data_IF_750396808434
#
_entry.id   IF_750396808434
#
_cell.length_a   1.000
_cell.length_b   1.000
_cell.length_c   1.000
_cell.angle_alpha   90.00
_cell.angle_beta   90.00
_cell.angle_gamma   90.00
#
_symmetry.space_group_name_H-M   'P 1'
#
loop_
_entity.id
_entity.type
_entity.pdbx_description
1 polymer ?
#
# COMPACT_ATOMS: atom_id res chain seq x y z
N UNK A 1 -7.34 -12.86 23.65
CA UNK A 1 -7.54 -14.15 22.97
C UNK A 1 -7.29 -13.91 21.85
N UNK A 2 -6.04 -14.84 21.66
CA UNK A 2 -4.97 -14.82 20.31
C UNK A 2 -5.35 -16.02 19.95
N UNK A 3 -6.29 -15.95 18.72
CA UNK A 3 -6.46 -17.34 18.02
C UNK A 3 -5.41 -17.71 17.04
N UNK A 4 -4.60 -18.61 17.59
CA UNK A 4 -3.41 -18.99 17.47
C UNK A 4 -3.53 -20.21 16.48
N UNK A 5 -4.52 -20.47 15.60
CA UNK A 5 -4.88 -21.55 15.08
C UNK A 5 -5.62 -21.14 13.41
N UNK A 6 -5.51 -20.09 12.67
CA UNK A 6 -5.82 -20.15 11.51
C UNK A 6 -4.85 -19.22 10.65
N UNK A 7 -3.84 -20.43 9.81
CA UNK A 7 -3.12 -20.57 9.09
C UNK A 7 -3.74 -19.99 7.97
N UNK A 8 -4.89 -19.27 7.78
CA UNK A 8 -5.63 -19.67 6.65
C UNK A 8 -6.28 -18.10 6.34
N UNK A 9 -6.28 -17.24 5.34
CA UNK A 9 -7.01 -15.91 5.00
C UNK A 9 -8.40 -16.26 4.51
N UNK A 10 -9.40 -15.30 4.67
CA UNK A 10 -10.18 -15.54 3.73
C UNK A 10 -10.30 -14.36 2.31
N UNK A 11 -8.87 -13.64 2.11
CA UNK A 11 -9.02 -12.59 1.33
C UNK A 11 -7.52 -12.98 0.81
N UNK A 12 -7.36 -12.50 -0.85
CA UNK A 12 -6.09 -13.08 -1.65
C UNK A 12 -4.97 -12.12 -1.33
N UNK A 13 -5.63 -11.51 -0.45
CA UNK A 13 -3.73 -10.01 -0.38
C UNK A 13 -3.34 -10.75 0.73
N UNK A 14 -4.33 -11.52 1.64
CA UNK A 14 -3.16 -11.76 2.84
C UNK A 14 -2.91 -13.52 2.72
N UNK A 15 -1.36 -13.53 2.75
CA UNK A 15 -0.95 -14.99 2.14
C UNK A 15 -0.25 -15.56 3.43
N UNK A 16 -0.34 -16.96 3.72
CA UNK A 16 0.79 -17.36 4.37
C UNK A 16 2.17 -17.82 3.99
N UNK A 17 2.95 -17.25 4.58
CA UNK A 17 4.46 -17.72 4.39
C UNK A 17 4.94 -18.30 5.53
N UNK A 18 5.64 -19.34 5.56
CA UNK A 18 6.55 -20.34 6.46
C UNK A 18 5.71 -19.82 7.75
N UNK A 19 4.11 -20.27 8.08
CA UNK A 19 3.15 -20.48 8.92
C UNK A 19 2.90 -18.83 9.49
N UNK A 20 3.33 -18.40 9.24
CA UNK A 20 2.93 -16.14 9.43
C UNK A 20 2.21 -16.09 8.02
N UNK A 21 0.95 -15.25 8.35
CA UNK A 21 0.12 -14.06 7.89
C UNK A 21 1.00 -12.81 7.28
N UNK A 22 1.07 -12.48 6.48
CA UNK A 22 1.93 -11.71 5.37
C UNK A 22 1.13 -11.04 4.37
N UNK A 23 1.18 -9.47 4.59
CA UNK A 23 0.73 -8.95 3.36
C UNK A 23 1.05 -8.89 2.07
N UNK A 24 0.42 -9.54 0.74
CA UNK A 24 0.87 -10.08 -0.39
C UNK A 24 1.40 -8.84 -0.67
N UNK A 25 2.67 -9.01 -1.70
CA UNK A 25 3.96 -7.69 -2.19
C UNK A 25 3.38 -7.52 -3.28
N UNK A 26 2.61 -8.49 -4.25
CA UNK A 26 2.02 -7.78 -5.93
C UNK A 26 0.58 -7.29 -5.53
N UNK A 27 0.01 -7.57 -4.38
CA UNK A 27 -1.51 -6.64 -4.06
C UNK A 27 -1.45 -4.71 -3.85
N UNK A 28 -2.20 -4.65 -4.61
CA UNK A 28 -2.37 -3.38 -4.39
C UNK A 28 -2.11 -2.23 -3.26
N UNK A 29 -2.62 -3.12 -1.91
CA UNK A 29 -2.54 -2.54 -0.53
C UNK A 29 -1.11 -2.74 -0.09
N UNK A 30 0.00 -3.19 -0.65
CA UNK A 30 1.46 -3.64 -0.28
C UNK A 30 1.77 -2.14 -0.82
N UNK A 31 1.51 -1.79 -1.95
CA UNK A 31 2.02 -0.10 -2.61
C UNK A 31 1.36 0.71 -1.55
N UNK A 32 0.22 0.83 -1.47
CA UNK A 32 -0.76 1.98 -0.59
C UNK A 32 0.26 2.17 0.85
N UNK A 33 0.08 0.66 1.34
CA UNK A 33 1.10 0.50 2.91
C UNK A 33 2.33 1.15 3.11
N UNK A 34 3.58 0.79 1.60
CA UNK A 34 4.66 1.16 1.62
C UNK A 34 5.20 2.59 1.60
N UNK A 35 4.24 3.03 0.53
CA UNK A 35 4.25 4.69 -0.07
C UNK A 35 3.44 5.21 1.45
N UNK A 36 2.21 5.13 2.04
CA UNK A 36 2.38 5.99 3.43
C UNK A 36 3.03 5.70 4.48
N UNK A 37 3.89 4.32 4.96
CA UNK A 37 5.04 4.65 5.53
C UNK A 37 6.27 5.66 4.86
N UNK A 38 6.71 5.35 3.73
CA UNK A 38 7.55 6.17 3.22
C UNK A 38 6.87 7.47 3.62
N UNK A 39 6.06 7.83 3.53
CA UNK A 39 5.56 9.27 3.30
C UNK A 39 5.78 10.01 4.76
N UNK A 40 5.49 9.25 5.73
CA UNK A 40 5.21 9.25 7.25
C UNK A 40 6.52 8.86 8.03
N UNK A 41 7.31 8.38 7.47
CA UNK A 41 9.14 8.01 8.26
C UNK A 41 8.46 6.90 8.76
N UNK A 42 7.68 6.20 8.90
CA UNK A 42 7.28 4.89 9.42
C UNK A 42 8.38 3.36 9.43
N UNK A 43 7.93 2.83 10.29
CA UNK A 43 8.99 1.75 9.72
C UNK A 43 8.15 -0.36 9.68
N UNK A 44 7.35 0.54 10.77
CA UNK A 44 6.24 -0.41 11.05
C UNK A 44 5.11 -0.18 10.61
N UNK A 45 3.68 -1.08 10.41
CA UNK A 45 2.32 -0.63 10.30
C UNK A 45 1.57 -1.79 10.61
N UNK A 46 0.30 -1.82 11.10
CA UNK A 46 -0.17 -2.41 11.76
C UNK A 46 -1.35 -2.74 10.48
N UNK A 47 -1.56 -3.83 9.73
CA UNK A 47 -2.53 -3.95 8.68
C UNK A 47 -3.58 -4.85 9.10
N UNK A 48 -4.80 -4.32 9.55
CA UNK A 48 -5.87 -4.41 10.31
C UNK A 48 -7.05 -4.72 9.06
N UNK A 49 -7.33 -6.58 9.15
CA UNK A 49 -8.46 -6.77 8.22
C UNK A 49 -9.69 -6.98 9.20
N UNK A 50 -10.50 -6.25 8.68
CA UNK A 50 -11.73 -6.99 9.57
C UNK A 50 -13.33 -7.83 8.83
N UNK A 51 -13.34 -8.49 8.66
CA UNK A 51 -14.64 -9.22 8.23
C UNK A 51 -15.75 -10.13 9.22
N UNK A 52 -17.12 -10.21 8.76
CA UNK A 52 -17.73 -10.90 9.93
C UNK A 52 -17.57 -11.88 10.38
N UNK A 53 -16.39 -12.80 9.00
CA UNK A 53 -16.05 -14.25 9.41
C UNK A 53 -14.77 -14.18 10.20
N UNK A 54 -13.83 -12.94 9.97
CA UNK A 54 -12.42 -13.10 10.24
C UNK A 54 -11.88 -12.22 10.38
N UNK A 55 -11.18 -11.53 11.89
CA UNK A 55 -10.28 -10.54 11.79
C UNK A 55 -9.09 -11.10 11.69
N UNK A 56 -8.21 -9.99 10.93
CA UNK A 56 -6.70 -10.62 10.85
C UNK A 56 -5.88 -9.19 11.06
N UNK A 57 -4.80 -9.02 11.70
CA UNK A 57 -3.90 -8.30 11.89
C UNK A 57 -2.30 -8.97 11.73
N UNK A 58 -1.51 -8.15 10.47
CA UNK A 58 0.04 -8.34 10.19
C UNK A 58 0.18 -7.27 10.50
N UNK A 59 2.10 -6.98 10.42
CA UNK A 59 2.65 -6.52 10.74
C UNK A 59 3.27 -6.21 9.50
N UNK A 60 3.68 -5.23 8.83
CA UNK A 60 4.08 -4.72 7.33
C UNK A 60 5.34 -3.95 8.05
N UNK A 61 6.24 -3.95 7.47
CA UNK A 61 7.79 -3.81 7.57
C UNK A 61 8.37 -2.97 6.52
N UNK A 62 8.40 -1.75 5.90
CA UNK A 62 9.22 -0.63 4.99
C UNK A 62 10.02 -1.60 4.84
N UNK A 63 10.06 -1.50 3.06
CA UNK A 63 10.69 -2.31 2.33
C UNK A 63 11.28 -1.32 1.08
N UNK A 64 12.58 -1.08 2.07
CA UNK A 64 13.32 0.13 1.36
C UNK A 64 13.64 -0.14 -0.28
N UNK A 65 13.84 -1.42 -0.91
CA UNK A 65 14.02 -1.96 -2.09
C UNK A 65 13.00 -1.33 -3.00
N UNK A 66 11.79 -2.02 -2.58
CA UNK A 66 10.55 -1.38 -3.25
C UNK A 66 9.94 -0.30 -3.63
N UNK A 67 10.53 0.69 -2.48
CA UNK A 67 10.67 1.96 -2.35
C UNK A 67 11.64 2.93 -3.08
N UNK A 68 12.74 2.37 -3.19
CA UNK A 68 13.93 2.75 -4.20
C UNK A 68 13.30 3.28 -5.89
N UNK A 69 12.46 1.90 -6.08
CA UNK A 69 11.77 1.56 -7.36
C UNK A 69 10.64 2.18 -7.53
N UNK A 70 10.17 2.34 -6.78
CA UNK A 70 8.16 3.36 -6.62
C UNK A 70 8.20 4.05 -6.49
N UNK A 71 9.59 5.20 -5.69
CA UNK A 71 9.20 6.15 -5.21
C UNK A 71 9.57 7.84 -6.82
N UNK A 72 10.30 7.10 -7.18
CA UNK A 72 10.77 7.65 -8.46
C UNK A 72 9.97 7.59 -9.69
N UNK A 73 9.24 6.58 -9.88
CA UNK A 73 7.93 6.19 -10.70
C UNK A 73 6.89 7.31 -10.09
N UNK A 74 6.82 7.63 -8.92
CA UNK A 74 5.60 8.49 -8.69
C UNK A 74 5.92 9.60 -9.04
N UNK A 75 7.28 9.92 -8.66
CA UNK A 75 7.55 11.66 -9.35
C UNK A 75 7.30 11.61 -10.68
N UNK A 76 7.75 10.67 -11.31
CA UNK A 76 7.71 10.59 -13.03
C UNK A 76 6.38 11.05 -13.42
N UNK A 77 5.49 10.16 -12.78
CA UNK A 77 3.91 10.23 -12.61
C UNK A 77 2.78 11.66 -12.37
N UNK A 78 3.81 11.94 -10.95
CA UNK A 78 3.44 13.35 -10.94
C UNK A 78 3.60 14.28 -11.87
N UNK A 79 4.96 14.31 -12.61
CA UNK A 79 5.25 15.39 -13.66
C UNK A 79 4.49 15.11 -14.72
N UNK A 80 4.53 14.50 -15.54
CA UNK A 80 4.69 14.00 -16.79
C UNK A 80 3.32 13.58 -17.26
N UNK A 81 2.53 13.24 -16.42
CA UNK A 81 0.48 13.10 -16.65
C UNK A 81 0.09 14.21 -15.78
N UNK A 82 -0.04 13.89 -14.38
CA UNK A 82 -0.87 14.55 -13.05
C UNK A 82 -0.62 16.22 -13.17
N UNK A 83 0.55 16.83 -13.38
CA UNK A 83 0.92 18.41 -13.42
C UNK A 83 0.36 18.44 -14.51
N UNK A 84 0.36 17.90 -15.56
CA UNK A 84 0.02 18.50 -17.10
C UNK A 84 -1.20 18.77 -17.25
N UNK A 85 -2.09 17.52 -16.30
CA UNK A 85 -3.30 18.03 -16.40
C UNK A 85 -4.00 19.24 -15.76
N UNK A 86 -3.42 19.09 -14.53
CA UNK A 86 -3.57 20.10 -13.67
C UNK A 86 -3.49 21.44 -14.70
N UNK A 87 -2.11 21.78 -14.86
CA UNK A 87 -1.93 23.14 -15.57
C UNK A 87 -2.68 23.18 -17.25
N UNK A 88 -3.19 21.79 -17.77
CA UNK A 88 -3.78 22.30 -19.12
C UNK A 88 -5.32 22.56 -18.39
N UNK A 89 -6.05 22.01 -17.19
CA UNK A 89 -6.94 22.77 -16.80
C UNK A 89 -7.30 23.83 -16.54
N UNK A 90 -6.14 24.54 -15.57
CA UNK A 90 -5.80 25.75 -15.33
C UNK A 90 -5.76 26.51 -16.27
N UNK A 91 -5.47 26.48 -17.19
CA UNK A 91 -5.67 27.44 -18.64
C UNK A 91 -6.99 27.63 -19.33
N UNK A 92 -7.31 25.94 -19.54
CA UNK A 92 -8.89 26.24 -20.04
C UNK A 92 -9.61 26.61 -18.97
N UNK A 93 -10.14 27.34 -17.95
CA UNK A 93 -10.71 27.85 -16.55
C UNK A 93 -10.42 29.54 -16.74
N UNK A 94 -9.15 29.89 -17.09
CA UNK A 94 -8.66 31.49 -17.24
C UNK A 94 -9.32 31.58 -18.44
N UNK A 95 -9.71 31.04 -19.37
CA UNK A 95 -9.81 31.50 -20.70
C UNK A 95 -11.36 31.43 -21.24
N UNK A 96 -12.15 30.88 -20.32
CA UNK A 96 -13.26 30.92 -20.18
C UNK A 96 -14.56 31.90 -19.64
#
# INVERSE_FOLDING_TARGET
MVDAELCHSFVDYIINEDGCLKLCKNHAYYCQVQVAMYVTNTKDCFFFVYSTKQSVAVVVETDEAFLAVTTPRLQQFYCFYHLKQLVHCFFVFLVS
#
